data_IF_239544909483
#
_entry.id   IF_239544909483
#
_cell.length_a   1.000
_cell.length_b   1.000
_cell.length_c   1.000
_cell.angle_alpha   90.00
_cell.angle_beta   90.00
_cell.angle_gamma   90.00
#
_symmetry.space_group_name_H-M   'P 1'
#
loop_
_entity.id
_entity.type
_entity.pdbx_description
1 polymer ?
#
# COMPACT_ATOMS: atom_id res chain seq x y z
N UNK A 1 9.85 2.82 -9.82
CA UNK A 1 9.67 3.00 -8.37
C UNK A 1 10.36 2.08 -7.45
N UNK A 2 10.63 3.29 -6.58
CA UNK A 2 11.82 2.35 -5.11
C UNK A 2 11.09 1.24 -4.67
N UNK A 3 12.25 0.62 -4.04
CA UNK A 3 11.70 -0.41 -3.20
C UNK A 3 11.33 0.10 -1.92
N UNK A 4 9.96 -0.45 -1.08
CA UNK A 4 10.32 -0.02 0.08
C UNK A 4 10.16 -0.62 0.97
N UNK A 5 10.50 -2.26 0.93
CA UNK A 5 11.71 -2.92 1.39
C UNK A 5 12.65 -3.71 0.51
N UNK A 6 13.93 -4.31 1.43
CA UNK A 6 14.56 -5.22 0.35
C UNK A 6 13.99 -6.82 1.04
N UNK A 7 13.20 -7.45 -0.31
CA UNK A 7 12.20 -8.05 0.09
C UNK A 7 13.43 -10.01 -0.22
N UNK A 8 14.40 -9.94 -0.81
CA UNK A 8 15.07 -10.65 -1.45
C UNK A 8 15.67 -10.94 0.58
N UNK A 9 15.75 -9.88 1.38
CA UNK A 9 17.12 -10.33 2.62
C UNK A 9 15.54 -10.75 3.37
N UNK A 10 14.35 -10.29 3.30
CA UNK A 10 13.54 -10.70 4.42
C UNK A 10 13.22 -12.11 3.99
N UNK A 11 13.15 -12.81 2.78
CA UNK A 11 13.14 -13.92 2.90
C UNK A 11 14.20 -14.43 2.65
N UNK A 12 15.37 -14.27 2.69
CA UNK A 12 16.27 -15.69 3.02
C UNK A 12 16.27 -16.47 3.85
N UNK A 13 16.87 -17.49 3.92
CA UNK A 13 16.31 -18.81 5.10
C UNK A 13 17.21 -17.93 6.50
N UNK A 14 16.67 -18.05 7.56
CA UNK A 14 17.38 -17.59 9.01
C UNK A 14 18.33 -18.86 9.14
N UNK A 15 19.36 -18.13 10.05
CA UNK A 15 20.62 -19.69 10.34
C UNK A 15 19.90 -19.92 11.40
N UNK A 16 19.06 -19.73 12.05
CA UNK A 16 18.57 -20.38 13.50
C UNK A 16 16.83 -20.62 13.02
N UNK A 17 16.19 -21.64 13.50
CA UNK A 17 14.92 -22.05 13.29
C UNK A 17 14.99 -23.47 12.51
N UNK A 18 13.89 -23.68 12.84
CA UNK A 18 13.11 -25.32 11.43
C UNK A 18 12.96 -24.37 9.98
N UNK A 19 13.41 -25.37 9.07
CA UNK A 19 13.58 -24.61 7.62
C UNK A 19 13.97 -23.64 7.76
N UNK A 20 14.52 -22.88 8.14
CA UNK A 20 15.21 -21.15 8.06
C UNK A 20 14.29 -20.21 8.75
N UNK A 21 12.50 -20.72 9.46
CA UNK A 21 12.02 -19.68 9.82
C UNK A 21 12.21 -19.04 11.20
N UNK A 22 13.64 -19.25 12.32
CA UNK A 22 13.46 -18.36 13.04
C UNK A 22 12.81 -19.32 14.31
N UNK A 23 12.64 -18.20 15.41
CA UNK A 23 11.92 -18.34 16.58
C UNK A 23 10.47 -17.54 16.57
N UNK A 24 9.83 -17.97 17.54
CA UNK A 24 8.30 -18.01 17.75
C UNK A 24 8.67 -16.44 18.70
N UNK A 25 8.81 -15.35 18.27
CA UNK A 25 9.14 -14.02 19.16
C UNK A 25 7.60 -13.52 20.29
N UNK A 26 6.73 -14.23 20.32
CA UNK A 26 5.84 -14.38 21.00
C UNK A 26 6.29 -15.10 22.67
N UNK A 27 7.17 -15.91 22.17
CA UNK A 27 7.63 -17.15 23.78
C UNK A 27 8.92 -15.72 24.23
N UNK A 28 8.97 -15.07 23.50
CA UNK A 28 10.09 -14.36 24.35
C UNK A 28 9.32 -13.22 25.35
N UNK A 29 9.14 -13.50 26.62
CA UNK A 29 9.29 -12.65 28.01
C UNK A 29 9.65 -11.65 28.68
N UNK A 30 11.50 -11.72 28.16
CA UNK A 30 12.06 -11.07 28.50
C UNK A 30 11.88 -8.79 27.65
N UNK A 31 12.35 -8.65 29.28
CA UNK A 31 12.26 -6.75 28.81
C UNK A 31 13.07 -6.32 27.58
N UNK A 32 13.86 -7.56 26.97
CA UNK A 32 14.12 -7.27 25.21
C UNK A 32 13.45 -7.77 24.45
N UNK A 33 12.59 -8.27 24.65
CA UNK A 33 11.58 -9.51 23.68
C UNK A 33 11.62 -7.72 21.98
N UNK A 34 11.66 -8.31 21.64
CA UNK A 34 11.33 -7.47 19.93
C UNK A 34 9.98 -7.97 19.55
N UNK A 35 9.16 -8.26 19.93
CA UNK A 35 8.03 -8.94 19.70
C UNK A 35 7.24 -7.72 20.25
N UNK A 36 7.34 -7.71 22.03
CA UNK A 36 6.57 -7.07 22.33
C UNK A 36 6.90 -5.04 22.34
N UNK A 37 8.56 -4.86 22.43
CA UNK A 37 8.86 -3.66 21.43
C UNK A 37 8.10 -3.36 19.98
N UNK A 38 8.24 -4.06 19.04
CA UNK A 38 7.24 -3.81 17.96
C UNK A 38 5.86 -3.37 17.99
N UNK A 39 5.05 -4.87 19.18
CA UNK A 39 3.30 -4.44 19.15
C UNK A 39 3.31 -3.36 20.11
N UNK A 40 3.99 -2.79 21.14
CA UNK A 40 4.14 -1.52 21.95
C UNK A 40 4.10 -0.27 20.43
N UNK A 41 5.47 -0.29 20.14
CA UNK A 41 5.45 0.66 18.82
C UNK A 41 4.11 1.01 17.85
N UNK A 42 3.61 -0.19 17.34
CA UNK A 42 2.59 -0.12 16.88
C UNK A 42 1.22 0.12 17.41
N UNK A 43 0.89 0.30 18.79
CA UNK A 43 0.03 0.57 19.46
C UNK A 43 0.38 2.31 19.30
N UNK A 44 1.25 2.41 19.95
CA UNK A 44 1.42 3.88 19.72
C UNK A 44 1.49 4.58 18.84
N UNK A 45 1.90 3.97 17.61
CA UNK A 45 1.15 4.66 16.05
C UNK A 45 -0.31 4.91 16.11
N UNK A 46 -0.81 3.76 16.25
CA UNK A 46 -2.49 3.74 15.84
C UNK A 46 -3.02 4.44 16.93
N UNK A 47 -2.94 5.22 18.28
CA UNK A 47 -2.95 5.80 19.25
C UNK A 47 -2.66 7.50 18.40
N UNK A 48 -1.44 7.50 18.02
CA UNK A 48 -0.95 8.76 17.37
C UNK A 48 -2.25 9.43 16.39
N UNK A 49 -2.67 8.14 15.29
CA UNK A 49 -3.05 8.63 13.96
C UNK A 49 -4.22 8.76 14.60
N UNK A 50 -5.28 8.39 15.41
CA UNK A 50 -6.31 8.34 15.90
C UNK A 50 -6.42 9.43 16.47
N UNK A 51 -5.49 9.69 17.72
CA UNK A 51 -5.04 11.63 18.07
C UNK A 51 -5.22 12.49 16.91
N UNK A 52 -4.68 12.25 15.87
CA UNK A 52 -4.78 13.10 14.84
C UNK A 52 -5.88 13.62 13.82
N UNK A 53 -6.61 12.34 13.97
CA UNK A 53 -7.99 12.22 12.94
C UNK A 53 -9.30 12.88 13.79
N UNK A 54 -8.82 13.11 15.37
CA UNK A 54 -10.06 13.35 16.01
C UNK A 54 -9.67 15.08 16.17
N UNK A 55 -8.38 15.33 16.38
CA UNK A 55 -8.55 16.86 16.28
C UNK A 55 -8.55 17.45 14.74
N UNK A 56 -9.32 16.80 13.91
CA UNK A 56 -8.82 17.37 11.97
C UNK A 56 -7.09 17.84 11.54
N UNK A 57 -6.46 16.84 12.20
CA UNK A 57 -5.29 17.46 11.64
C UNK A 57 -4.96 17.28 10.75
N UNK A 58 -3.71 17.69 9.91
CA UNK A 58 -2.91 17.93 8.80
C UNK A 58 -2.70 16.00 8.54
N UNK A 59 -3.24 15.79 6.92
CA UNK A 59 -3.17 14.42 6.53
C UNK A 59 -1.61 13.98 6.59
N UNK A 60 -0.86 13.77 7.53
CA UNK A 60 0.55 13.38 7.60
C UNK A 60 0.20 12.22 7.97
N UNK A 61 1.33 11.20 8.19
CA UNK A 61 1.52 9.96 8.56
C UNK A 61 2.51 10.28 10.12
N UNK A 62 1.91 9.63 11.08
CA UNK A 62 2.52 9.45 12.48
C UNK A 62 3.99 9.15 12.81
N UNK A 63 5.13 10.28 12.77
CA UNK A 63 6.11 9.53 12.99
C UNK A 63 6.43 7.89 13.80
N UNK A 64 5.56 7.65 14.68
CA UNK A 64 5.89 6.21 15.20
C UNK A 64 5.64 4.75 14.13
N UNK A 65 5.03 5.12 12.73
CA UNK A 65 5.21 4.45 12.03
C UNK A 65 6.40 4.03 10.76
N UNK A 66 7.50 4.77 11.11
CA UNK A 66 8.72 4.57 10.67
C UNK A 66 9.65 3.23 11.48
N UNK A 67 9.04 3.31 12.98
CA UNK A 67 9.48 2.42 14.27
C UNK A 67 9.09 1.13 13.61
N UNK A 68 7.48 1.18 13.86
CA UNK A 68 6.60 0.05 13.24
C UNK A 68 7.50 -0.62 12.31
N UNK A 69 8.06 0.23 10.95
CA UNK A 69 8.64 -0.32 9.33
C UNK A 69 9.87 -1.16 10.13
N UNK A 70 10.79 -0.08 10.89
CA UNK A 70 11.84 -0.55 11.43
C UNK A 70 11.97 -1.85 12.18
N UNK A 71 11.44 -1.99 13.30
CA UNK A 71 11.60 -3.51 14.09
C UNK A 71 11.11 -4.17 13.61
N UNK A 72 9.56 -3.85 12.05
CA UNK A 72 9.31 -5.40 11.49
C UNK A 72 10.28 -5.81 10.71
N UNK A 73 11.10 -5.01 10.15
CA UNK A 73 11.95 -5.24 9.03
C UNK A 73 13.26 -6.66 9.74
N UNK A 74 13.53 -5.65 10.94
CA UNK A 74 14.78 -6.35 11.82
C UNK A 74 13.87 -7.95 12.35
N UNK A 75 12.60 -8.10 13.13
CA UNK A 75 12.61 -9.29 13.20
C UNK A 75 12.10 -10.13 12.28
N UNK A 76 11.76 -9.59 10.89
CA UNK A 76 11.91 -10.64 9.58
C UNK A 76 13.23 -11.06 9.34
N UNK A 77 14.35 -10.09 8.74
CA UNK A 77 15.36 -10.18 8.64
C UNK A 77 16.06 -11.07 9.35
N UNK A 78 16.09 -10.89 10.73
CA UNK A 78 17.33 -11.19 11.79
C UNK A 78 16.54 -12.36 12.37
N UNK A 79 15.37 -13.13 13.02
CA UNK A 79 14.85 -13.53 13.79
C UNK A 79 13.82 -14.38 13.64
N UNK A 80 12.42 -14.22 12.87
CA UNK A 80 11.87 -14.96 12.60
C UNK A 80 11.02 -14.84 11.23
N UNK A 81 10.67 -16.19 10.61
CA UNK A 81 9.34 -16.10 9.43
C UNK A 81 8.48 -15.97 10.03
N UNK A 82 7.31 -14.76 10.20
CA UNK A 82 6.46 -14.49 11.16
C UNK A 82 4.95 -13.58 10.30
N UNK A 83 4.11 -14.47 10.48
CA UNK A 83 2.54 -13.69 9.16
C UNK A 83 2.54 -12.26 10.37
N UNK A 84 2.21 -12.45 11.25
CA UNK A 84 1.61 -11.30 12.11
C UNK A 84 2.92 -10.01 12.13
N UNK A 85 4.02 -10.04 12.03
CA UNK A 85 4.54 -8.95 12.12
C UNK A 85 4.88 -9.09 10.73
N UNK A 86 4.78 -9.40 9.51
CA UNK A 86 5.21 -9.06 8.25
C UNK A 86 3.54 -8.44 8.46
N UNK A 87 2.06 -8.80 8.99
CA UNK A 87 1.12 -7.69 8.33
C UNK A 87 1.02 -6.65 9.24
N UNK A 88 1.78 -6.51 10.43
CA UNK A 88 1.74 -5.15 11.13
C UNK A 88 3.19 -4.33 10.14
N UNK A 89 4.06 -5.11 9.57
CA UNK A 89 4.89 -4.50 8.69
C UNK A 89 4.24 -3.93 7.84
N UNK A 90 3.28 -4.32 6.81
CA UNK A 90 2.74 -4.39 5.72
C UNK A 90 1.95 -2.98 6.15
N UNK A 91 1.19 -3.21 7.37
CA UNK A 91 0.11 -1.66 7.64
C UNK A 91 1.03 -0.50 7.82
N UNK A 92 2.10 -0.78 8.37
CA UNK A 92 3.40 0.32 8.12
C UNK A 92 3.47 0.72 6.92
N UNK A 93 3.91 -0.20 5.84
CA UNK A 93 4.67 0.26 4.30
C UNK A 93 3.46 0.88 4.03
N UNK A 94 2.34 0.46 4.03
CA UNK A 94 1.25 1.26 2.97
C UNK A 94 1.15 2.58 3.92
N UNK A 95 1.29 3.17 5.03
CA UNK A 95 1.14 4.34 5.59
C UNK A 95 2.10 5.54 5.08
N UNK A 96 3.50 4.50 5.08
CA UNK A 96 4.76 5.15 4.50
C UNK A 96 4.88 5.58 3.16
N UNK A 97 4.66 4.46 2.50
CA UNK A 97 5.28 4.61 0.92
C UNK A 97 3.89 4.00 -0.05
N UNK A 98 2.58 4.07 0.49
CA UNK A 98 1.19 4.26 -0.14
C UNK A 98 1.37 2.74 -0.67
N UNK A 99 1.01 2.61 -2.32
CA UNK A 99 0.90 1.63 -2.92
C UNK A 99 2.14 0.66 -3.35
N UNK A 100 3.51 1.84 -3.15
CA UNK A 100 4.54 0.90 -3.09
C UNK A 100 4.60 0.22 -2.20
N UNK A 101 4.62 0.55 -1.26
CA UNK A 101 4.18 -0.26 0.13
C UNK A 101 3.56 -1.24 -0.16
N UNK A 102 2.54 -1.41 -0.26
CA UNK A 102 1.05 -2.46 -0.42
C UNK A 102 1.65 -3.63 -1.28
N UNK A 103 2.42 -2.92 -2.70
CA UNK A 103 2.79 -4.06 -3.76
C UNK A 103 3.96 -4.80 -2.66
N UNK A 104 4.60 -4.25 -2.19
CA UNK A 104 6.21 -4.74 -1.74
C UNK A 104 5.68 -6.06 -0.64
N UNK A 105 4.27 -5.60 0.26
CA UNK A 105 3.97 -5.95 1.72
C UNK A 105 3.17 -7.29 0.66
N UNK A 106 2.76 -7.32 0.05
CA UNK A 106 1.79 -8.33 -0.48
C UNK A 106 2.99 -9.38 -1.35
N UNK A 107 4.11 -8.93 -1.86
CA UNK A 107 5.04 -9.83 -2.31
C UNK A 107 5.62 -10.61 -1.06
N UNK A 108 5.57 -10.27 -0.17
CA UNK A 108 6.51 -10.54 1.41
C UNK A 108 5.79 -11.55 1.42
N UNK A 109 4.50 -11.19 1.65
CA UNK A 109 3.33 -12.15 2.83
C UNK A 109 3.23 -13.64 1.70
N UNK A 110 2.96 -13.44 0.39
CA UNK A 110 3.24 -13.81 -0.80
C UNK A 110 3.88 -15.05 -0.54
N UNK A 111 5.70 -14.65 -0.52
CA UNK A 111 6.75 -15.14 -0.90
C UNK A 111 6.85 -15.94 1.01
N UNK A 112 6.58 -15.75 2.25
CA UNK A 112 6.23 -16.14 3.02
C UNK A 112 5.52 -17.52 3.23
N UNK A 113 4.05 -17.28 3.18
CA UNK A 113 3.06 -18.41 3.12
C UNK A 113 3.49 -19.78 1.50
N UNK A 114 4.61 -18.99 0.76
CA UNK A 114 5.05 -19.79 -0.33
C UNK A 114 6.05 -20.62 0.15
N UNK A 115 7.22 -20.18 0.87
CA UNK A 115 8.20 -20.42 1.10
C UNK A 115 8.20 -21.01 2.26
N UNK A 116 7.67 -21.00 3.30
CA UNK A 116 7.58 -21.52 4.57
C UNK A 116 6.55 -21.64 5.27
N UNK A 117 5.32 -22.05 4.45
CA UNK A 117 4.12 -22.52 4.81
C UNK A 117 4.49 -23.58 6.32
N UNK A 118 4.93 -24.50 6.17
CA UNK A 118 5.06 -25.71 7.21
C UNK A 118 5.47 -24.98 8.56
N UNK A 119 6.65 -23.96 8.05
CA UNK A 119 8.00 -24.23 9.24
C UNK A 119 7.74 -22.53 10.17
N UNK A 120 6.56 -21.57 9.31
CA UNK A 120 6.45 -20.03 9.88
C UNK A 120 5.51 -19.93 11.10
N UNK A 121 5.71 -18.70 11.74
CA UNK A 121 4.63 -18.65 12.95
C UNK A 121 3.26 -18.00 12.39
N UNK A 122 2.75 -17.15 13.35
CA UNK A 122 2.38 -18.36 14.71
C UNK A 122 2.09 -19.72 13.76
N UNK A 123 2.56 -20.98 14.40
CA UNK A 123 2.24 -22.68 13.81
C UNK A 123 0.36 -22.60 14.23
N UNK A 124 -0.11 -23.59 13.35
CA UNK A 124 -1.82 -23.75 13.74
C UNK A 124 -1.92 -24.54 15.25
N UNK A 125 -2.90 -24.08 15.75
CA UNK A 125 -2.98 -24.38 17.53
C UNK A 125 -4.54 -25.23 17.18
N UNK A 126 -4.88 -25.59 18.32
CA UNK A 126 -5.91 -26.69 18.26
C UNK A 126 -7.47 -26.37 17.82
N UNK A 127 -7.16 -25.36 17.26
CA UNK A 127 -8.65 -24.66 16.50
C UNK A 127 -8.00 -24.06 14.92
N UNK A 128 -7.34 -25.00 14.89
CA UNK A 128 -6.48 -25.19 13.59
C UNK A 128 -6.36 -24.42 12.74
N UNK A 129 -6.22 -23.50 11.28
CA UNK A 129 -5.57 -22.54 10.97
C UNK A 129 -5.98 -21.13 11.26
N UNK A 130 -7.19 -20.91 12.27
CA UNK A 130 -7.80 -19.88 12.43
C UNK A 130 -7.04 -18.64 13.07
N UNK A 131 -6.09 -19.21 14.11
CA UNK A 131 -5.16 -18.11 15.06
C UNK A 131 -4.28 -17.49 14.08
N UNK A 132 -3.78 -18.59 12.91
CA UNK A 132 -2.79 -18.21 11.95
C UNK A 132 -3.01 -16.92 10.52
N UNK A 133 -4.87 -17.54 10.38
CA UNK A 133 -5.01 -16.55 8.98
C UNK A 133 -5.54 -15.45 9.71
N UNK A 134 -5.60 -15.23 11.46
CA UNK A 134 -6.33 -14.02 12.20
C UNK A 134 -5.59 -12.89 11.58
N UNK A 135 -4.35 -12.70 11.53
CA UNK A 135 -3.81 -11.53 11.24
C UNK A 135 -3.60 -10.84 9.79
N UNK A 136 -3.39 -11.54 8.86
CA UNK A 136 -3.96 -11.40 7.68
C UNK A 136 -5.72 -10.97 7.31
N UNK A 137 -6.78 -11.23 8.08
CA UNK A 137 -8.18 -11.22 8.22
C UNK A 137 -8.26 -10.14 8.71
N UNK A 138 -7.49 -9.38 9.79
CA UNK A 138 -7.01 -8.29 10.51
C UNK A 138 -7.20 -7.21 9.83
N UNK A 139 -5.94 -7.30 8.66
CA UNK A 139 -5.09 -6.65 7.84
C UNK A 139 -5.86 -5.95 6.79
N UNK A 140 -6.27 -7.30 5.93
CA UNK A 140 -7.55 -7.34 5.18
C UNK A 140 -8.59 -6.81 5.01
N UNK A 141 -8.96 -7.15 6.19
CA UNK A 141 -10.64 -6.96 6.49
C UNK A 141 -11.81 -7.98 6.25
N UNK A 142 -11.98 -8.90 7.28
CA UNK A 142 -13.33 -9.66 7.35
C UNK A 142 -15.13 -8.91 7.24
N UNK A 143 -15.53 -9.55 8.28
CA UNK A 143 -17.06 -8.48 8.77
C UNK A 143 -16.69 -7.25 9.05
N UNK A 144 -15.69 -6.48 9.03
CA UNK A 144 -15.26 -4.81 8.81
C UNK A 144 -14.25 -4.43 8.10
N UNK A 145 -14.04 -3.24 7.90
CA UNK A 145 -12.43 -3.00 7.35
C UNK A 145 -11.15 -3.21 7.69
N UNK A 146 -9.97 -3.77 7.20
CA UNK A 146 -9.13 -3.99 7.87
C UNK A 146 -8.27 -2.84 7.91
N UNK A 147 -6.96 -3.21 8.63
CA UNK A 147 -6.25 -2.33 8.93
C UNK A 147 -5.68 -1.70 7.86
N UNK A 148 -5.44 -1.91 6.46
CA UNK A 148 -5.29 -1.24 4.92
C UNK A 148 -6.17 -0.09 4.66
N UNK A 149 -7.61 -0.61 4.89
CA UNK A 149 -8.63 0.22 4.40
C UNK A 149 -8.64 1.41 4.46
N UNK A 150 -8.02 2.41 5.69
CA UNK A 150 -8.19 3.43 5.70
C UNK A 150 -6.81 4.24 5.43
N UNK A 151 -5.78 3.94 5.13
CA UNK A 151 -4.35 4.54 4.63
C UNK A 151 -4.66 4.23 3.04
N UNK A 152 -5.02 3.37 2.58
CA UNK A 152 -5.47 3.20 1.19
C UNK A 152 -6.67 4.33 0.27
N UNK A 153 -7.65 4.52 1.40
CA UNK A 153 -8.91 5.50 1.09
C UNK A 153 -8.06 6.68 1.18
N UNK A 154 -6.90 7.17 2.01
CA UNK A 154 -6.29 8.10 1.99
C UNK A 154 -5.45 9.17 0.92
N UNK A 155 -4.99 7.72 0.07
CA UNK A 155 -4.33 7.82 -0.64
C UNK A 155 -4.37 9.00 -1.47
N UNK A 156 -3.93 9.75 -1.85
CA UNK A 156 -3.90 11.20 -2.95
C UNK A 156 -4.10 10.22 -4.78
N UNK A 157 -5.46 10.55 -5.19
CA UNK A 157 -5.13 9.93 -6.35
C UNK A 157 -4.50 10.92 -7.62
N UNK A 158 -4.62 11.90 -6.97
CA UNK A 158 -3.89 13.31 -7.71
C UNK A 158 -3.98 14.69 -7.17
N UNK A 159 -2.61 15.70 -7.35
CA UNK A 159 -2.42 16.62 -6.60
C UNK A 159 -2.82 17.83 -6.97
N UNK A 160 -3.92 19.01 -6.97
CA UNK A 160 -4.26 20.38 -7.81
C UNK A 160 -2.91 21.13 -7.96
N UNK A 161 -2.94 21.93 -8.23
CA UNK A 161 -2.48 22.92 -8.62
C UNK A 161 -1.80 23.89 -7.27
N UNK A 162 -2.66 24.10 -6.11
CA UNK A 162 -2.11 24.72 -5.44
C UNK A 162 -1.46 23.31 -3.93
N UNK A 163 -0.65 22.63 -4.48
CA UNK A 163 -0.05 21.19 -3.63
C UNK A 163 -0.94 20.20 -3.00
N UNK A 164 -2.59 20.31 -2.81
CA UNK A 164 -3.32 19.75 -1.85
C UNK A 164 -3.63 18.68 -2.74
N UNK A 165 -3.95 17.62 -2.33
CA UNK A 165 -4.52 15.97 -2.07
C UNK A 165 -5.71 15.08 -2.11
N UNK A 166 -5.92 15.05 -3.72
CA UNK A 166 -7.42 14.99 -3.85
C UNK A 166 -7.52 13.53 -3.50
N UNK A 167 -7.65 13.05 -2.31
CA UNK A 167 -8.07 11.37 -1.94
C UNK A 167 -8.87 10.37 -2.35
N UNK A 168 -8.87 9.18 -2.43
CA UNK A 168 -9.74 8.30 -2.79
C UNK A 168 -10.98 8.46 -2.15
N UNK A 169 -11.27 8.52 -0.88
CA UNK A 169 -12.16 9.10 0.45
C UNK A 169 -12.79 10.40 -0.43
N UNK A 170 -12.34 11.26 -0.47
CA UNK A 170 -12.75 12.46 -0.99
C UNK A 170 -13.21 12.53 -2.56
N UNK A 171 -12.77 11.77 -3.58
CA UNK A 171 -13.94 11.94 -4.62
C UNK A 171 -14.67 10.90 -4.43
N UNK A 172 -14.88 10.09 -3.51
CA UNK A 172 -16.11 9.21 -3.47
C UNK A 172 -17.26 10.09 -2.57
N UNK A 173 -16.87 10.71 -1.36
CA UNK A 173 -17.46 11.73 -1.33
C UNK A 173 -18.46 12.42 -2.13
N UNK A 174 -17.76 13.22 -3.08
CA UNK A 174 -18.18 13.63 -3.93
C UNK A 174 -19.14 12.86 -5.26
N UNK A 175 -18.72 12.04 -5.31
CA UNK A 175 -19.77 11.36 -6.40
C UNK A 175 -21.05 10.79 -5.59
N UNK A 176 -20.64 10.24 -4.19
CA UNK A 176 -21.91 10.06 -3.52
C UNK A 176 -23.01 11.08 -3.29
N UNK A 177 -22.06 12.48 -2.77
CA UNK A 177 -22.99 14.21 -3.26
C UNK A 177 -23.82 14.08 -4.44
N UNK A 178 -22.79 13.96 -5.51
CA UNK A 178 -23.66 14.45 -6.53
C UNK A 178 -24.47 13.14 -7.05
N UNK A 179 -24.88 12.09 -7.18
CA UNK A 179 -25.89 11.28 -7.34
C UNK A 179 -27.11 11.17 -6.00
N UNK A 180 -27.08 12.00 -5.04
CA UNK A 180 -28.20 12.25 -4.02
C UNK A 180 -29.49 13.08 -5.22
N UNK A 181 -30.19 12.20 -4.58
CA UNK A 181 -32.06 13.04 -5.49
C UNK A 181 -32.59 14.16 -4.74
N UNK A 182 -31.91 14.33 -3.81
CA UNK A 182 -32.84 15.57 -2.98
C UNK A 182 -31.63 16.69 -3.21
N UNK A 183 -31.90 17.61 -3.96
CA UNK A 183 -31.20 18.95 -3.98
C UNK A 183 -30.86 19.91 -3.14
N UNK A 184 -31.75 19.77 -1.62
CA UNK A 184 -31.76 20.55 -0.51
C UNK A 184 -30.06 19.55 0.11
N UNK A 185 -30.54 18.29 0.45
CA UNK A 185 -29.28 17.25 0.84
C UNK A 185 -28.18 17.65 0.38
N UNK A 186 -28.04 18.07 -1.16
CA UNK A 186 -26.96 17.65 -2.36
C UNK A 186 -26.28 19.09 -1.86
N UNK A 187 -27.26 20.37 -1.43
CA UNK A 187 -26.86 22.12 -1.40
C UNK A 187 -25.78 22.04 0.44
N UNK A 188 -26.59 21.13 1.00
CA UNK A 188 -25.98 21.16 2.05
C UNK A 188 -24.48 20.69 2.60
N UNK A 189 -24.53 19.52 1.74
CA UNK A 189 -23.50 18.83 1.43
C UNK A 189 -22.30 19.66 0.99
N UNK A 190 -22.34 20.72 0.11
CA UNK A 190 -21.54 21.21 -0.68
C UNK A 190 -20.75 22.34 -0.14
N UNK A 191 -22.03 22.89 0.80
CA UNK A 191 -22.18 24.29 2.08
C UNK A 191 -21.25 23.71 3.22
N UNK A 192 -20.84 22.32 3.75
CA UNK A 192 -20.17 21.31 4.33
C UNK A 192 -18.69 21.78 4.10
N UNK A 193 -18.73 22.35 2.61
CA UNK A 193 -16.95 21.42 1.99
C UNK A 193 -16.64 20.10 1.42
N UNK A 194 -17.79 19.31 1.38
CA UNK A 194 -17.18 18.62 -0.04
C UNK A 194 -17.62 19.34 -1.05
N UNK A 195 -16.33 18.70 -1.85
CA UNK A 195 -15.88 19.06 -2.86
C UNK A 195 -17.11 18.74 -4.12
N UNK A 196 -17.59 19.97 -4.99
CA UNK A 196 -18.06 19.51 -6.23
C UNK A 196 -17.68 18.44 -6.98
N UNK A 197 -18.32 17.24 -7.47
CA UNK A 197 -18.09 16.69 -8.39
C UNK A 197 -17.43 17.11 -9.41
N UNK A 198 -17.83 17.84 -10.26
CA UNK A 198 -17.77 18.42 -12.03
C UNK A 198 -16.51 19.13 -11.78
N UNK A 199 -16.12 19.79 -10.94
CA UNK A 199 -14.95 20.97 -10.29
C UNK A 199 -13.82 19.85 -9.95
N UNK A 200 -13.62 18.46 -9.18
CA UNK A 200 -13.04 17.24 -8.98
C UNK A 200 -12.97 16.47 -10.60
N UNK A 201 -13.54 16.47 -11.45
CA UNK A 201 -13.59 16.10 -12.69
C UNK A 201 -13.04 17.14 -13.81
N UNK A 202 -12.67 18.55 -13.73
CA UNK A 202 -11.99 18.88 -14.61
C UNK A 202 -10.88 19.79 -13.67
N UNK A 203 -10.31 19.38 -12.49
CA UNK A 203 -9.07 19.09 -12.36
C UNK A 203 -8.56 17.78 -12.76
N UNK A 204 -8.77 16.96 -12.16
CA UNK A 204 -8.24 15.30 -12.50
C UNK A 204 -8.23 14.97 -14.34
N UNK A 205 -8.61 15.89 -14.80
CA UNK A 205 -8.68 16.22 -16.63
C UNK A 205 -7.20 16.42 -16.61
N UNK A 206 -7.04 17.70 -16.12
CA UNK A 206 -5.64 18.42 -15.92
C UNK A 206 -4.79 17.61 -15.80
N UNK A 207 -4.40 16.77 -15.02
CA UNK A 207 -3.64 15.86 -13.90
C UNK A 207 -3.00 14.48 -14.64
N UNK A 208 -3.46 14.71 -16.03
CA UNK A 208 -3.19 13.10 -16.48
C UNK A 208 -1.88 12.46 -16.47
N UNK A 209 -0.71 13.15 -16.02
CA UNK A 209 0.82 12.35 -16.01
C UNK A 209 0.40 11.89 -14.81
N UNK A 210 -0.01 12.68 -13.64
CA UNK A 210 -0.23 11.78 -12.37
C UNK A 210 -1.10 10.64 -12.58
N UNK A 211 -2.11 10.62 -12.93
CA UNK A 211 -2.95 9.00 -13.17
C UNK A 211 -2.30 8.07 -14.07
N UNK A 212 -1.73 8.36 -15.10
CA UNK A 212 -0.51 7.30 -15.57
C UNK A 212 0.48 6.76 -14.50
N UNK A 213 0.87 7.70 -13.77
CA UNK A 213 1.55 6.78 -12.55
C UNK A 213 0.78 5.74 -11.63
N UNK A 214 -0.22 6.88 -11.26
CA UNK A 214 -1.21 6.13 -10.17
C UNK A 214 -1.57 4.87 -10.72
N UNK A 215 -2.18 4.50 -12.57
CA UNK A 215 -2.41 3.59 -13.02
C UNK A 215 -1.38 2.12 -12.90
N UNK A 216 -0.17 2.78 -13.10
CA UNK A 216 1.18 1.69 -13.37
C UNK A 216 1.38 1.35 -11.47
N UNK A 217 1.24 2.40 -10.62
CA UNK A 217 1.47 1.96 -9.00
C UNK A 217 0.46 1.05 -8.89
N UNK A 218 -0.76 1.38 -9.09
CA UNK A 218 -1.97 0.27 -8.86
C UNK A 218 -2.10 -0.62 -9.45
N UNK A 219 -1.66 -1.09 -10.58
CA UNK A 219 -1.66 -2.04 -11.44
C UNK A 219 0.07 -2.84 -10.88
N UNK A 220 0.67 -3.03 -10.74
CA UNK A 220 1.60 -3.66 -9.75
C UNK A 220 1.31 -3.90 -8.45
N UNK A 221 0.77 -3.04 -7.81
CA UNK A 221 -0.14 -3.05 -5.97
C UNK A 221 -1.12 -4.23 -6.41
N UNK A 222 -2.22 -4.06 -7.54
CA UNK A 222 -3.17 -5.20 -7.65
C UNK A 222 -2.55 -6.26 -8.00
N UNK A 223 -1.65 -6.69 -8.94
CA UNK A 223 -0.83 -7.59 -9.71
C UNK A 223 -0.25 -8.64 -8.45
N UNK A 224 0.21 -8.02 -7.37
CA UNK A 224 0.84 -8.59 -6.37
C UNK A 224 0.04 -8.99 -5.03
N UNK A 225 -1.08 -8.42 -5.06
CA UNK A 225 -2.25 -8.55 -4.15
C UNK A 225 -2.85 -10.19 -4.67
N UNK A 226 -2.96 -9.76 -5.47
CA UNK A 226 -3.74 -11.35 -6.21
C UNK A 226 -2.86 -12.41 -6.32
N UNK A 227 -1.58 -12.44 -6.47
CA UNK A 227 -0.58 -13.56 -5.73
C UNK A 227 -0.75 -13.69 -4.77
N UNK A 228 -0.53 -12.87 -4.02
CA UNK A 228 -1.00 -13.14 -2.23
C UNK A 228 -2.44 -13.51 -1.81
N UNK A 229 -3.29 -13.17 -2.45
CA UNK A 229 -4.59 -13.65 -2.81
C UNK A 229 -4.59 -15.41 -3.12
N UNK A 230 -3.77 -15.69 -4.10
CA UNK A 230 -3.43 -17.03 -4.70
C UNK A 230 -3.08 -17.59 -3.33
N UNK A 231 -1.78 -17.53 -2.87
CA UNK A 231 -1.17 -18.25 -1.69
C UNK A 231 -2.18 -18.21 -0.57
N UNK A 232 -3.18 -17.42 -0.05
CA UNK A 232 -4.09 -17.56 0.90
C UNK A 232 -4.87 -18.72 0.29
N UNK A 233 -5.36 -18.89 -0.87
CA UNK A 233 -6.60 -19.62 -1.06
C UNK A 233 -6.02 -21.00 -1.07
N UNK A 234 -4.41 -21.65 -1.55
CA UNK A 234 -4.21 -22.68 -1.79
C UNK A 234 -3.60 -22.86 -0.41
N UNK A 235 -3.27 -22.61 0.46
CA UNK A 235 -2.85 -22.61 1.86
C UNK A 235 -3.48 -22.90 3.00
N UNK A 236 -4.38 -21.83 3.02
CA UNK A 236 -5.63 -22.01 4.16
C UNK A 236 -7.32 -22.54 3.32
N UNK A 237 -7.33 -22.85 2.67
CA UNK A 237 -8.32 -23.21 1.98
C UNK A 237 -9.53 -22.63 2.34
N UNK A 238 -10.24 -23.70 3.50
CA UNK A 238 -11.93 -22.72 3.47
C UNK A 238 -11.58 -21.68 4.80
N UNK A 239 -10.29 -22.01 5.57
CA UNK A 239 -9.90 -20.75 6.45
C UNK A 239 -9.26 -19.64 5.75
N UNK A 240 -9.16 -19.42 4.31
CA UNK A 240 -8.74 -18.62 4.08
C UNK A 240 -9.26 -17.28 4.56
N UNK A 241 -8.20 -15.40 4.08
CA UNK A 241 -9.02 -14.75 5.25
C UNK A 241 -8.87 -13.98 3.95
N UNK A 242 -10.39 -13.55 4.07
CA UNK A 242 -10.82 -12.30 2.74
C UNK A 242 -10.20 -11.00 2.35
N UNK A 243 -9.68 -11.24 0.76
CA UNK A 243 -8.36 -10.08 0.33
C UNK A 243 -9.70 -9.01 -0.51
N UNK A 244 -10.40 -9.30 -0.93
CA UNK A 244 -10.97 -8.73 -2.06
C UNK A 244 -11.58 -7.31 -1.69
N UNK A 245 -11.79 -6.21 -0.27
CA UNK A 245 -12.00 -5.42 -0.02
C UNK A 245 -10.90 -4.81 -0.46
N UNK A 246 -9.74 -4.82 -0.40
CA UNK A 246 -8.48 -4.31 -0.79
C UNK A 246 -8.13 -4.21 -2.36
N UNK A 247 -8.52 -5.34 -2.82
CA UNK A 247 -8.53 -5.44 -4.04
C UNK A 247 -9.92 -4.44 -4.93
N UNK A 248 -10.43 -4.30 -4.49
CA UNK A 248 -12.05 -3.32 -5.04
C UNK A 248 -11.56 -1.69 -4.77
N UNK A 249 -10.82 -1.92 -4.05
CA UNK A 249 -10.08 -0.12 -3.90
C UNK A 249 -9.02 -0.01 -4.69
N UNK A 250 -8.20 -1.54 -5.23
CA UNK A 250 -7.06 -0.64 -5.91
C UNK A 250 -8.15 -0.84 -7.61
N UNK A 251 -9.04 -1.61 -8.02
CA UNK A 251 -9.66 -1.55 -8.87
C UNK A 251 -10.30 -0.29 -9.36
N UNK A 252 -10.47 0.05 -7.95
CA UNK A 252 -10.91 1.68 -8.29
C UNK A 252 -10.27 2.65 -8.46
N UNK A 253 -9.46 2.39 -7.75
CA UNK A 253 -8.23 3.10 -8.55
C UNK A 253 -7.45 3.02 -10.00
N UNK A 254 -7.43 2.51 -10.08
CA UNK A 254 -7.20 2.11 -12.07
C UNK A 254 -8.07 2.47 -12.91
N UNK A 255 -9.55 2.11 -12.38
CA UNK A 255 -11.09 2.46 -12.88
C UNK A 255 -10.51 4.24 -13.72
N UNK A 256 -10.67 4.74 -12.39
CA UNK A 256 -10.66 6.24 -12.12
C UNK A 256 -8.98 6.71 -13.09
N UNK A 257 -7.68 6.02 -12.88
CA UNK A 257 -6.88 6.52 -13.47
C UNK A 257 -6.60 6.41 -15.32
N UNK A 258 -7.46 4.91 -15.51
CA UNK A 258 -8.30 4.88 -16.46
C UNK A 258 -8.47 6.33 -16.99
N UNK A 259 -9.38 5.94 -16.34
CA UNK A 259 -10.76 7.36 -17.17
C UNK A 259 -9.71 8.82 -17.33
N UNK A 260 -9.60 9.10 -16.23
CA UNK A 260 -8.37 10.68 -16.67
C UNK A 260 -7.33 10.75 -16.81
N UNK A 261 -6.63 8.99 -17.11
CA UNK A 261 -4.96 9.03 -17.51
C UNK A 261 -5.27 9.51 -19.04
N UNK A 262 -6.05 9.50 -20.25
CA UNK A 262 -6.01 9.75 -21.19
C UNK A 262 -5.47 7.98 -22.20
N UNK A 263 -5.45 8.10 -23.34
CA UNK A 263 -5.01 6.69 -24.07
C UNK A 263 -3.43 7.08 -23.80
N UNK A 264 -2.55 6.13 -23.41
CA UNK A 264 -1.16 6.11 -23.38
C UNK A 264 -0.12 6.27 -24.34
N UNK A 265 -0.17 7.55 -24.63
CA UNK A 265 0.92 7.89 -25.41
C UNK A 265 1.85 6.98 -25.67
N UNK A 266 1.92 6.17 -26.76
CA UNK A 266 3.16 5.42 -26.67
C UNK A 266 4.08 6.56 -26.88
N UNK A 267 5.11 6.95 -26.10
CA UNK A 267 5.96 7.65 -26.30
C UNK A 267 6.78 7.19 -27.53
N UNK A 268 6.58 8.01 -28.30
CA UNK A 268 7.75 7.97 -29.30
C UNK A 268 8.70 8.19 -29.47
N UNK A 269 9.69 7.18 -29.14
CA UNK A 269 11.08 7.64 -29.16
C UNK A 269 11.71 9.32 -29.66
N UNK A 270 12.19 10.02 -28.68
CA UNK A 270 12.74 11.36 -29.35
C UNK A 270 13.53 11.21 -30.39
N UNK A 271 13.22 11.23 -31.77
CA UNK A 271 14.05 11.11 -33.18
C UNK A 271 14.76 12.26 -32.72
N UNK A 272 16.08 11.27 -32.32
CA UNK A 272 17.78 12.69 -32.27
C UNK A 272 17.75 13.51 -33.26
N UNK A 273 18.39 14.54 -32.83
CA UNK A 273 18.62 15.84 -33.98
C UNK A 273 19.41 14.84 -35.04
N UNK A 274 19.95 15.35 -35.88
CA UNK A 274 20.31 14.59 -37.21
C UNK A 274 21.08 15.85 -37.51
N UNK A 275 22.67 15.56 -36.72
CA UNK A 275 23.41 16.47 -36.96
C UNK A 275 23.73 17.04 -38.22
N UNK A 276 24.26 18.27 -38.75
CA UNK A 276 23.94 18.98 -39.71
C UNK A 276 25.67 18.93 -40.12
N UNK A 277 26.17 18.24 -41.26
CA UNK A 277 27.35 18.21 -42.07
C UNK A 277 27.90 19.49 -41.70
N UNK A 278 29.71 19.06 -41.43
CA UNK A 278 30.59 20.21 -40.97
C UNK A 278 31.00 21.05 -42.40
N UNK A 279 30.75 22.07 -42.32
CA UNK A 279 31.49 23.32 -43.41
C UNK A 279 32.75 23.25 -43.65
N UNK A 280 33.81 22.81 -44.51
CA UNK A 280 35.16 22.68 -44.73
C UNK A 280 35.41 24.12 -45.14
N UNK A 281 36.67 24.49 -44.17
CA UNK A 281 37.18 25.80 -44.18
C UNK A 281 38.18 25.44 -45.00
N UNK A 282 37.73 26.09 -46.02
CA UNK A 282 39.44 26.48 -46.89
C UNK A 282 40.50 27.97 -46.42
N UNK A 283 41.07 27.36 -46.48
CA UNK A 283 42.61 28.21 -46.21
C UNK A 283 42.87 29.07 -47.24
N UNK A 284 43.09 30.18 -47.14
CA UNK A 284 43.48 31.45 -48.29
C UNK A 284 44.52 31.35 -47.74
N UNK A 285 45.69 30.95 -48.94
CA UNK A 285 47.46 31.37 -49.12
C UNK A 285 48.33 32.50 -49.35
N UNK A 286 48.35 32.77 -47.82
CA UNK A 286 49.41 34.10 -48.06
C UNK A 286 50.77 33.54 -47.00
#
# INVERSE_FOLDING_TARGET
MSAAVELEKLLTPLAEGDGGAGVDLREDYSPASSYQKLRDARAEARAEERAQDAEGGEDSVPLPWREVKRLGQLCLAERSRDIEIAAWLAEALVRLDGLAGLRDAAQLLAGLLEQYWDVLHPRPDEDGLEGRAAPLAGLAGSSADGTLMQPLRRLALFRRADGSGVSLYQWNLAEETAALADAKRREARLASGIADLSVLEREAAAAAPQWQALRQAAGDALSAWHAFDAQCSARFGEAAPPTRRVAEVLERMQDLAVRFGGAASATSPAAAPVAAPAAVAATPIA
#
